data_IF_824330232008
#
_entry.id   IF_824330232008
#
_cell.length_a   1.000
_cell.length_b   1.000
_cell.length_c   1.000
_cell.angle_alpha   90.00
_cell.angle_beta   90.00
_cell.angle_gamma   90.00
#
_symmetry.space_group_name_H-M   'P 1'
#
loop_
_entity.id
_entity.type
_entity.pdbx_description
1 polymer ?
#
# COMPACT_ATOMS: atom_id res chain seq x y z
N UNK A 1 17.71 -21.18 23.27
CA UNK A 1 16.79 -20.46 23.16
C UNK A 1 15.39 -21.33 23.35
N UNK A 2 14.65 -21.80 23.67
CA UNK A 2 13.28 -21.98 24.28
C UNK A 2 12.67 -21.71 22.69
N UNK A 3 12.00 -22.37 21.93
CA UNK A 3 11.30 -21.51 21.06
C UNK A 3 10.20 -21.00 21.19
N UNK A 4 9.53 -19.26 20.96
CA UNK A 4 8.71 -18.70 21.47
C UNK A 4 7.52 -19.33 21.32
N UNK A 5 6.69 -19.13 22.60
CA UNK A 5 5.68 -19.67 22.62
C UNK A 5 4.79 -19.08 21.70
N UNK A 6 4.69 -20.11 20.41
CA UNK A 6 3.47 -20.03 19.40
C UNK A 6 2.11 -20.27 19.33
N UNK A 7 1.27 -19.27 19.74
CA UNK A 7 0.15 -19.48 19.77
C UNK A 7 -0.77 -19.48 18.29
N UNK A 8 -1.12 -21.06 18.36
CA UNK A 8 -2.11 -21.55 16.85
C UNK A 8 -3.56 -21.13 16.80
N UNK A 9 -4.01 -20.29 16.66
CA UNK A 9 -5.59 -19.82 16.22
C UNK A 9 -6.24 -20.44 15.10
N UNK A 10 -6.35 -21.55 14.23
CA UNK A 10 -6.13 -22.12 13.09
C UNK A 10 -7.89 -22.02 12.59
N UNK A 11 -8.39 -21.13 13.41
CA UNK A 11 -10.20 -20.87 13.36
C UNK A 11 -10.35 -19.29 12.81
N UNK A 12 -9.01 -18.64 12.90
CA UNK A 12 -9.33 -17.40 13.22
C UNK A 12 -8.85 -16.69 11.40
N UNK A 13 -9.99 -16.05 10.95
CA UNK A 13 -10.14 -15.77 9.32
C UNK A 13 -9.64 -14.08 9.50
N UNK A 14 -9.86 -13.29 10.23
CA UNK A 14 -9.32 -11.87 10.35
C UNK A 14 -8.59 -11.73 11.59
N UNK A 15 -7.81 -10.29 11.54
CA UNK A 15 -6.75 -10.15 12.39
C UNK A 15 -7.15 -8.41 12.23
N UNK A 16 -7.09 -7.68 12.93
CA UNK A 16 -6.82 -6.39 13.34
C UNK A 16 -5.60 -6.33 14.54
N UNK A 17 -4.61 -5.64 14.13
CA UNK A 17 -3.23 -5.17 15.29
C UNK A 17 -3.22 -3.50 15.32
N UNK A 18 -2.69 -2.90 16.18
CA UNK A 18 -1.85 -1.97 16.69
C UNK A 18 -0.70 -1.70 15.74
N UNK A 19 -0.06 -2.86 14.99
CA UNK A 19 1.10 -2.98 15.11
C UNK A 19 1.40 -4.41 14.70
N UNK A 20 2.99 -4.91 14.54
CA UNK A 20 3.14 -6.40 13.97
C UNK A 20 3.68 -7.28 14.98
N UNK A 21 4.78 -6.44 16.13
CA UNK A 21 4.93 -7.07 17.33
C UNK A 21 4.36 -8.59 17.95
N UNK A 22 2.77 -8.67 17.62
CA UNK A 22 2.39 -9.67 18.37
C UNK A 22 2.61 -10.96 17.39
N UNK A 23 2.96 -10.62 15.85
CA UNK A 23 3.05 -11.26 14.74
C UNK A 23 4.03 -12.86 14.80
N UNK A 24 4.97 -12.49 15.66
CA UNK A 24 5.99 -13.09 15.89
C UNK A 24 5.89 -14.39 16.82
N UNK A 25 4.64 -14.48 17.41
CA UNK A 25 4.04 -15.32 18.67
C UNK A 25 3.04 -15.77 17.93
N UNK A 26 2.43 -15.57 16.84
CA UNK A 26 1.32 -16.25 15.81
C UNK A 26 1.36 -16.96 14.90
N UNK A 27 0.57 -18.19 14.90
CA UNK A 27 0.37 -19.04 13.53
C UNK A 27 -1.27 -19.03 13.13
N UNK A 28 -1.55 -18.56 11.95
CA UNK A 28 -2.78 -18.47 11.66
C UNK A 28 -3.23 -18.77 10.47
N UNK A 29 -3.08 -20.11 10.42
CA UNK A 29 -3.42 -20.83 9.22
C UNK A 29 -4.72 -20.60 7.91
N UNK A 30 -5.86 -20.13 8.97
CA UNK A 30 -7.11 -19.72 8.11
C UNK A 30 -7.20 -18.25 7.97
N UNK A 31 -5.86 -17.20 7.90
CA UNK A 31 -6.04 -15.95 7.85
C UNK A 31 -6.68 -15.47 6.47
N UNK A 32 -7.51 -15.05 6.21
CA UNK A 32 -7.58 -14.12 4.85
C UNK A 32 -7.21 -12.65 4.72
N UNK A 33 -7.69 -11.93 6.29
CA UNK A 33 -7.48 -10.69 6.41
C UNK A 33 -6.67 -10.58 7.59
N UNK A 34 -5.96 -10.13 6.83
CA UNK A 34 -4.71 -9.16 7.79
C UNK A 34 -4.74 -7.40 7.82
N UNK A 35 -4.76 -6.93 9.13
CA UNK A 35 -4.98 -5.57 9.15
C UNK A 35 -3.96 -4.49 10.51
N UNK A 36 -2.82 -3.83 9.85
CA UNK A 36 -1.68 -3.63 10.64
C UNK A 36 -1.51 -2.32 10.34
N UNK A 37 -3.09 -1.71 11.89
CA UNK A 37 -2.72 0.07 12.33
C UNK A 37 -1.62 0.41 13.10
N UNK A 38 -0.44 1.18 12.70
CA UNK A 38 0.54 1.34 13.36
C UNK A 38 0.00 2.91 13.85
N UNK A 39 -0.13 3.34 15.02
CA UNK A 39 -0.39 4.51 15.24
C UNK A 39 0.90 5.54 15.72
N UNK A 40 1.76 5.19 15.06
CA UNK A 40 3.53 5.92 14.81
C UNK A 40 4.14 5.91 13.80
N UNK A 41 5.51 6.69 13.97
CA UNK A 41 6.24 6.67 12.84
C UNK A 41 6.74 4.93 13.28
N UNK A 42 7.47 4.88 11.73
CA UNK A 42 8.04 3.28 10.98
C UNK A 42 8.80 2.23 12.22
N UNK A 43 7.94 1.95 12.75
CA UNK A 43 8.83 1.13 13.44
C UNK A 43 9.42 -0.43 12.91
N UNK A 44 10.09 -0.27 12.63
CA UNK A 44 11.09 -1.19 12.24
C UNK A 44 10.72 -2.51 12.35
N UNK A 45 10.72 -3.10 13.96
CA UNK A 45 10.19 -4.37 14.67
C UNK A 45 8.63 -4.44 13.78
N UNK A 46 7.76 -4.15 13.24
CA UNK A 46 6.93 -4.31 12.86
C UNK A 46 6.91 -4.83 11.45
N UNK A 47 7.51 -4.05 10.48
CA UNK A 47 8.31 -4.45 9.22
C UNK A 47 9.16 -5.63 9.72
N UNK A 48 9.86 -6.54 10.43
CA UNK A 48 10.57 -7.29 10.52
C UNK A 48 9.68 -8.54 10.81
N UNK A 49 8.36 -8.35 11.07
CA UNK A 49 8.04 -9.48 11.69
C UNK A 49 6.72 -10.53 11.00
N UNK A 50 6.82 -9.10 9.57
CA UNK A 50 5.30 -9.41 8.86
C UNK A 50 5.98 -10.98 8.28
N UNK A 51 6.66 -10.72 7.05
CA UNK A 51 7.09 -11.97 6.23
C UNK A 51 6.97 -13.46 7.04
N UNK A 52 7.83 -13.09 8.08
CA UNK A 52 8.51 -14.27 9.12
C UNK A 52 7.12 -14.66 9.44
N UNK A 53 6.08 -14.41 10.01
CA UNK A 53 4.84 -14.24 10.49
C UNK A 53 3.82 -14.94 9.38
N UNK A 54 4.11 -14.71 7.63
CA UNK A 54 3.14 -15.04 6.59
C UNK A 54 3.75 -16.55 6.15
N UNK A 55 5.54 -16.65 6.02
CA UNK A 55 5.89 -17.99 6.24
C UNK A 55 5.55 -18.91 6.79
N UNK A 56 5.63 -18.67 8.67
CA UNK A 56 4.90 -19.81 9.49
C UNK A 56 3.41 -20.26 8.96
N UNK A 57 2.58 -19.04 9.01
CA UNK A 57 1.55 -19.24 8.97
C UNK A 57 0.59 -20.02 7.95
N UNK A 58 1.40 -19.86 6.58
CA UNK A 58 0.88 -20.60 4.99
C UNK A 58 -0.03 -19.83 4.42
N UNK A 59 -0.69 -18.88 5.57
CA UNK A 59 -1.88 -18.49 5.41
C UNK A 59 -2.39 -17.88 3.72
N UNK A 60 -4.08 -18.01 3.34
CA UNK A 60 -3.88 -17.38 2.14
C UNK A 60 -4.48 -16.20 2.07
N UNK A 61 -4.01 -14.81 1.77
CA UNK A 61 -4.36 -13.43 2.30
C UNK A 61 -5.10 -12.99 0.89
N UNK A 62 -6.32 -12.76 1.22
CA UNK A 62 -7.17 -11.97 0.26
C UNK A 62 -7.00 -10.47 0.39
N UNK A 63 -6.79 -10.13 1.40
CA UNK A 63 -6.71 -8.74 1.75
C UNK A 63 -5.85 -8.13 3.00
N UNK A 64 -4.95 -7.15 2.97
CA UNK A 64 -4.25 -6.96 3.95
C UNK A 64 -3.94 -5.15 3.68
N UNK A 65 -3.91 -4.79 5.12
CA UNK A 65 -3.95 -3.29 5.18
C UNK A 65 -2.68 -3.17 6.17
N UNK A 66 -1.76 -2.59 5.74
CA UNK A 66 -0.58 -1.92 6.70
C UNK A 66 -0.53 -0.19 7.06
N UNK A 67 0.02 0.12 7.39
CA UNK A 67 0.21 1.48 7.88
C UNK A 67 1.99 1.49 8.24
N UNK A 68 2.31 2.68 8.22
CA UNK A 68 3.79 2.73 8.47
C UNK A 68 4.78 1.95 8.28
N UNK A 69 4.53 1.43 6.97
CA UNK A 69 5.70 0.87 6.45
C UNK A 69 6.79 1.22 5.64
N UNK A 70 8.09 0.83 6.22
CA UNK A 70 8.92 0.79 4.86
C UNK A 70 9.01 0.16 3.89
N UNK A 71 8.94 0.71 2.61
CA UNK A 71 8.90 -0.11 1.77
C UNK A 71 9.77 -0.72 0.92
N UNK A 72 10.90 -1.04 1.71
CA UNK A 72 11.72 -2.01 1.60
C UNK A 72 11.38 -3.61 2.09
N UNK A 73 10.81 -3.58 2.45
CA UNK A 73 10.20 -4.90 3.29
C UNK A 73 8.88 -5.39 1.94
N UNK A 74 8.40 -4.55 1.51
CA UNK A 74 7.21 -4.56 0.85
C UNK A 74 7.79 -6.14 -0.79
N UNK A 75 9.30 -6.14 -1.07
CA UNK A 75 9.13 -7.28 -2.01
C UNK A 75 9.19 -8.32 -1.32
N UNK A 76 9.76 -8.87 0.09
CA UNK A 76 9.69 -10.22 0.77
C UNK A 76 7.97 -9.89 1.07
N UNK A 77 7.49 -9.43 2.42
CA UNK A 77 6.13 -9.47 2.49
C UNK A 77 5.48 -9.87 1.09
N UNK A 78 5.16 -9.58 -0.51
CA UNK A 78 4.40 -9.71 -1.38
C UNK A 78 4.56 -11.00 -1.92
N UNK A 79 5.94 -11.06 -2.11
CA UNK A 79 6.53 -13.20 -2.32
C UNK A 79 5.82 -13.85 -1.42
N UNK A 80 4.92 -13.83 -0.23
CA UNK A 80 4.46 -14.83 0.51
C UNK A 80 2.69 -14.16 -0.05
N UNK A 81 2.09 -12.99 -0.18
CA UNK A 81 0.67 -13.12 -0.95
C UNK A 81 0.35 -12.80 -2.25
N UNK A 82 1.03 -14.13 -2.83
CA UNK A 82 0.64 -13.89 -3.95
C UNK A 82 -1.02 -14.41 -4.89
N UNK A 83 -2.02 -14.58 -3.70
CA UNK A 83 -3.57 -14.65 -3.41
C UNK A 83 -3.96 -13.44 -3.11
N UNK A 84 -3.10 -11.97 -3.04
CA UNK A 84 -3.51 -10.52 -2.43
C UNK A 84 -4.44 -10.09 -3.61
N UNK A 85 -6.11 -10.05 -3.24
CA UNK A 85 -6.96 -9.33 -4.08
C UNK A 85 -7.05 -7.77 -3.94
N UNK A 86 -6.61 -7.22 -2.10
CA UNK A 86 -6.79 -6.13 -2.19
C UNK A 86 -5.58 -5.66 -1.28
N UNK A 87 -5.36 -4.47 -1.30
CA UNK A 87 -3.97 -4.19 -0.85
C UNK A 87 -4.52 -2.26 -0.51
N UNK A 88 -3.88 -2.34 0.84
CA UNK A 88 -4.02 -0.62 1.56
C UNK A 88 -2.86 -0.26 2.25
N UNK A 89 -2.42 0.67 1.58
CA UNK A 89 -1.23 0.82 2.19
C UNK A 89 -1.45 2.58 2.83
N UNK A 90 -0.70 2.96 3.85
CA UNK A 90 -0.86 3.74 4.63
C UNK A 90 0.81 4.62 5.31
N UNK A 91 1.11 5.97 4.77
CA UNK A 91 2.31 6.56 4.94
C UNK A 91 2.46 7.53 5.37
N UNK A 92 2.98 8.12 6.42
CA UNK A 92 3.55 9.36 6.88
C UNK A 92 4.80 9.40 5.93
N UNK A 93 5.51 10.48 5.45
CA UNK A 93 6.34 10.54 4.58
C UNK A 93 6.99 12.05 3.96
N UNK A 94 7.89 12.67 3.99
CA UNK A 94 8.72 13.92 3.53
C UNK A 94 8.70 13.24 2.05
N UNK A 95 8.57 12.48 1.50
CA UNK A 95 8.97 11.64 0.06
C UNK A 95 8.45 11.10 -0.65
N UNK A 96 6.67 11.56 -0.78
CA UNK A 96 5.80 10.73 -1.54
C UNK A 96 5.97 10.27 -2.72
N UNK A 97 6.49 10.71 -3.38
CA UNK A 97 7.31 10.56 -4.70
C UNK A 97 7.74 9.09 -5.17
N UNK A 98 8.91 8.97 -4.24
CA UNK A 98 9.73 7.52 -3.83
C UNK A 98 8.81 6.82 -3.15
N UNK A 99 7.98 6.73 -2.36
CA UNK A 99 7.01 6.10 -2.12
C UNK A 99 6.08 5.13 -3.05
N UNK A 100 5.48 5.99 -3.87
CA UNK A 100 4.50 6.15 -4.54
C UNK A 100 5.41 5.48 -6.01
N UNK A 101 6.76 5.77 -6.37
CA UNK A 101 7.30 5.14 -7.08
C UNK A 101 7.68 3.69 -7.31
N UNK A 102 7.90 3.32 -5.81
CA UNK A 102 8.68 2.20 -5.46
C UNK A 102 7.24 0.95 -5.44
N UNK A 103 5.95 1.28 -4.17
CA UNK A 103 5.01 1.08 -4.18
C UNK A 103 4.73 0.20 -5.51
N UNK A 104 4.77 1.07 -6.86
CA UNK A 104 4.01 0.90 -8.02
C UNK A 104 4.66 0.46 -8.69
N UNK A 105 6.22 -0.15 -8.77
CA UNK A 105 7.00 -0.64 -9.16
C UNK A 105 6.86 -2.16 -9.23
N UNK A 106 6.21 -2.64 -7.40
CA UNK A 106 6.53 -3.25 -6.87
C UNK A 106 4.61 -4.00 -7.33
N UNK A 107 3.45 -3.55 -7.85
CA UNK A 107 2.46 -4.33 -8.38
C UNK A 107 2.23 -3.88 -9.53
N UNK A 108 3.09 -3.40 -10.64
CA UNK A 108 3.61 -3.58 -11.84
C UNK A 108 4.24 -4.54 -12.45
N UNK A 109 3.31 -5.20 -13.65
CA UNK A 109 4.23 -6.02 -14.55
C UNK A 109 3.53 -7.23 -15.21
N UNK A 110 3.04 -7.59 -16.04
CA UNK A 110 2.68 -8.78 -16.48
C UNK A 110 2.34 -9.93 -15.09
N UNK A 111 1.14 -10.60 -15.46
CA UNK A 111 0.98 -11.81 -13.75
C UNK A 111 1.97 -12.81 -13.66
N UNK A 112 2.66 -13.12 -14.37
CA UNK A 112 3.45 -14.02 -14.51
C UNK A 112 5.15 -13.53 -13.99
N UNK A 113 5.41 -12.10 -13.76
CA UNK A 113 6.29 -11.61 -13.40
C UNK A 113 5.83 -10.52 -11.66
N UNK A 114 4.82 -10.22 -11.85
CA UNK A 114 4.21 -9.16 -10.92
C UNK A 114 4.04 -10.12 -9.26
N UNK A 115 4.83 -9.84 -8.49
CA UNK A 115 4.33 -9.83 -7.26
C UNK A 115 2.83 -10.57 -6.54
N UNK A 116 2.18 -9.54 -6.97
CA UNK A 116 1.13 -9.58 -6.61
C UNK A 116 -0.38 -9.46 -7.64
N UNK A 117 -0.05 -10.99 -8.73
CA UNK A 117 -0.68 -11.03 -9.89
C UNK A 117 -2.25 -10.83 -9.82
N UNK A 118 -3.09 -11.12 -8.54
CA UNK A 118 -4.19 -11.12 -8.31
C UNK A 118 -4.75 -10.09 -7.95
N UNK A 119 -3.71 -9.27 -8.19
CA UNK A 119 -4.59 -7.39 -7.36
C UNK A 119 -5.55 -6.60 -7.83
N UNK A 120 -6.63 -6.86 -7.13
CA UNK A 120 -7.38 -5.92 -7.88
C UNK A 120 -8.05 -4.64 -7.65
N UNK A 121 -7.52 -4.22 -6.26
CA UNK A 121 -7.31 -3.24 -5.68
C UNK A 121 -6.63 -2.62 -4.55
N UNK A 122 -5.88 -1.52 -5.08
CA UNK A 122 -4.81 -0.39 -4.54
C UNK A 122 -5.25 0.65 -4.21
N UNK A 123 -5.04 0.74 -2.74
CA UNK A 123 -5.57 1.84 -2.05
C UNK A 123 -4.07 2.09 -1.49
N UNK A 124 -3.77 3.95 -1.51
CA UNK A 124 -2.24 4.19 -1.08
C UNK A 124 -2.97 5.41 -0.30
N UNK A 125 -2.83 5.64 0.87
CA UNK A 125 -2.83 6.75 1.91
C UNK A 125 -1.34 7.82 2.11
N UNK A 126 -1.38 8.58 1.33
CA UNK A 126 -0.24 9.26 2.00
C UNK A 126 -0.58 10.33 2.91
N UNK A 127 0.65 10.72 3.88
CA UNK A 127 0.16 12.41 4.68
C UNK A 127 1.73 12.37 4.66
N UNK A 128 1.51 13.60 3.91
CA UNK A 128 2.97 14.65 3.70
C UNK A 128 3.40 15.22 5.72
N UNK A 129 4.38 14.72 6.05
CA UNK A 129 4.66 15.55 7.10
C UNK A 129 5.59 17.04 6.40
N UNK A 130 5.22 18.17 7.08
CA UNK A 130 5.94 19.52 7.09
C UNK A 130 6.89 19.19 8.07
N UNK A 131 8.17 18.35 8.40
CA UNK A 131 9.18 18.29 9.34
C UNK A 131 9.33 20.09 9.99
N UNK A 132 9.86 20.43 8.83
CA UNK A 132 10.28 21.48 8.84
C UNK A 132 9.82 23.22 8.79
N UNK A 133 8.01 22.81 8.45
CA UNK A 133 7.27 24.07 8.06
C UNK A 133 7.62 24.88 7.29
N UNK A 134 8.57 24.35 6.04
CA UNK A 134 9.52 25.16 4.97
C UNK A 134 8.79 24.92 3.61
N UNK A 135 7.24 23.98 3.58
CA UNK A 135 6.33 23.69 2.84
C UNK A 135 7.40 22.46 1.85
N UNK A 136 6.64 21.78 1.15
CA UNK A 136 7.06 20.86 0.32
C UNK A 136 7.95 21.56 -1.04
N UNK A 137 9.28 21.17 -1.15
CA UNK A 137 9.98 21.45 -1.92
C UNK A 137 10.30 20.94 -2.94
N UNK A 138 9.29 19.50 -3.38
CA UNK A 138 9.60 18.65 -4.59
C UNK A 138 8.16 18.59 -5.15
N UNK A 139 8.46 18.18 -6.88
CA UNK A 139 7.57 18.44 -8.10
C UNK A 139 6.22 17.18 -7.26
N UNK A 140 4.56 17.73 -7.60
CA UNK A 140 4.26 16.83 -7.67
C UNK A 140 4.22 15.58 -8.19
N UNK A 141 3.66 14.42 -7.01
CA UNK A 141 3.47 13.37 -7.61
C UNK A 141 2.84 12.59 -8.51
N UNK A 142 3.33 12.14 -10.16
CA UNK A 142 3.46 12.45 -11.24
C UNK A 142 1.50 10.92 -11.09
N UNK A 143 0.90 10.93 -11.55
CA UNK A 143 -0.07 10.13 -11.58
C UNK A 143 0.28 9.43 -12.72
N UNK A 144 1.39 9.60 -13.78
CA UNK A 144 2.01 8.78 -14.83
C UNK A 144 2.48 7.28 -14.02
N UNK A 145 3.09 7.00 -13.16
CA UNK A 145 3.52 5.70 -12.80
C UNK A 145 2.23 5.01 -12.19
N UNK A 146 1.16 5.75 -11.66
CA UNK A 146 0.03 5.01 -11.36
C UNK A 146 -1.29 4.61 -12.90
N UNK A 147 -0.80 5.16 -13.69
CA UNK A 147 -1.61 5.17 -14.91
C UNK A 147 -0.80 3.90 -15.95
N UNK A 148 0.28 3.97 -15.66
CA UNK A 148 1.66 2.89 -16.38
C UNK A 148 1.24 1.52 -15.39
N UNK A 149 0.92 1.62 -13.88
CA UNK A 149 0.85 0.34 -13.66
C UNK A 149 -0.56 -0.43 -14.11
N UNK A 150 -1.59 0.31 -13.66
CA UNK A 150 -3.19 -0.19 -14.70
C UNK A 150 -3.48 -0.44 -16.02
N UNK A 151 -2.08 0.35 -16.82
CA UNK A 151 -2.65 -0.03 -18.24
C UNK A 151 -1.53 -1.39 -18.20
N UNK A 152 -0.33 -1.75 -17.53
CA UNK A 152 0.20 -3.12 -17.59
C UNK A 152 -0.46 -4.07 -17.17
N UNK A 153 -1.65 -3.93 -16.40
CA UNK A 153 -2.58 -5.58 -16.35
C UNK A 153 -4.42 -5.25 -17.03
N UNK A 154 -4.21 -6.57 -17.32
CA UNK A 154 -5.53 -6.71 -17.99
C UNK A 154 -6.71 -6.74 -16.75
N UNK A 155 -6.94 -7.49 -16.19
CA UNK A 155 -7.70 -7.32 -14.56
C UNK A 155 -7.81 -6.47 -13.33
N UNK A 156 -6.60 -5.40 -13.79
CA UNK A 156 -7.37 -4.41 -12.20
C UNK A 156 -8.67 -3.50 -12.54
N UNK A 157 -8.89 -3.96 -11.21
CA UNK A 157 -10.47 -3.20 -10.84
C UNK A 157 -10.36 -1.66 -10.58
N UNK A 158 -9.51 -1.53 -8.97
CA UNK A 158 -9.57 -0.07 -8.95
C UNK A 158 -8.43 0.49 -8.01
N UNK A 159 -7.51 1.33 -8.69
CA UNK A 159 -6.16 1.93 -7.95
C UNK A 159 -6.81 2.67 -7.84
N UNK A 160 -6.59 3.35 -6.37
CA UNK A 160 -6.59 4.70 -5.75
C UNK A 160 -5.34 5.44 -4.91
N UNK A 161 -4.88 6.49 -5.05
CA UNK A 161 -4.03 7.02 -4.10
C UNK A 161 -4.43 8.05 -3.48
N UNK A 162 -4.91 8.20 -2.31
CA UNK A 162 -5.24 9.51 -1.37
C UNK A 162 -3.98 10.06 -0.82
N UNK A 163 -3.56 11.45 -0.86
CA UNK A 163 -2.77 12.41 -0.39
C UNK A 163 -3.38 13.51 0.69
N UNK A 164 -3.45 13.33 1.88
CA UNK A 164 -3.39 14.09 2.95
C UNK A 164 -2.61 15.19 3.29
N UNK A 165 -2.89 16.33 3.40
CA UNK A 165 -1.45 17.49 3.38
C UNK A 165 -1.96 17.89 4.86
N UNK A 166 -0.76 18.43 5.23
CA UNK A 166 -1.11 19.08 6.96
C UNK A 166 -0.67 20.75 6.32
N UNK A 167 -0.60 21.00 5.63
CA UNK A 167 -0.02 22.48 5.03
C UNK A 167 -0.18 22.70 3.37
N UNK A 168 -0.43 24.15 2.86
CA UNK A 168 -0.76 24.82 1.74
C UNK A 168 0.08 25.10 0.96
N UNK A 169 0.89 23.99 0.69
CA UNK A 169 1.74 24.46 -0.25
C UNK A 169 2.53 23.33 -1.59
N UNK A 170 1.38 22.87 -2.08
CA UNK A 170 0.95 21.76 -3.00
C UNK A 170 0.39 23.00 -3.93
N UNK A 171 1.16 23.34 -5.39
CA UNK A 171 0.88 23.92 -6.71
C UNK A 171 -0.44 22.75 -7.22
N UNK A 172 -1.16 23.60 -7.90
CA UNK A 172 -2.16 23.28 -8.28
C UNK A 172 -1.73 21.98 -9.06
N UNK A 173 -2.27 20.51 -8.89
CA UNK A 173 -2.01 19.34 -9.62
C UNK A 173 -3.08 19.30 -10.93
N UNK A 174 -3.08 20.34 -12.06
CA UNK A 174 -3.85 20.25 -12.92
C UNK A 174 -3.49 19.26 -13.27
N UNK A 175 -3.80 17.93 -13.97
CA UNK A 175 -3.35 17.24 -14.95
C UNK A 175 -3.39 17.51 -16.19
N UNK A 176 -2.36 16.90 -17.06
CA UNK A 176 -2.18 17.17 -18.49
C UNK A 176 -3.23 16.81 -19.34
N UNK A 177 -3.85 17.05 -20.02
CA UNK A 177 -4.26 17.10 -21.23
C UNK A 177 -4.46 15.52 -21.40
N UNK A 178 -3.07 14.71 -21.33
CA UNK A 178 -2.61 13.26 -21.96
C UNK A 178 -3.41 12.41 -20.89
N UNK A 179 -2.91 13.01 -19.27
CA UNK A 179 -3.72 11.84 -18.49
C UNK A 179 -5.04 12.08 -18.65
N UNK A 180 -5.46 13.08 -18.30
CA UNK A 180 -7.19 13.40 -18.57
C UNK A 180 -7.73 11.91 -19.54
N UNK A 181 -7.04 11.98 -20.86
CA UNK A 181 -7.77 11.34 -21.96
C UNK A 181 -6.87 9.97 -21.53
N UNK A 182 -6.26 9.22 -20.84
CA UNK A 182 -5.93 7.92 -20.60
C UNK A 182 -6.47 7.68 -19.55
N UNK A 183 -7.04 8.68 -18.58
CA UNK A 183 -8.01 8.01 -17.13
C UNK A 183 -9.03 7.64 -17.97
N UNK A 184 -10.26 8.76 -18.72
CA UNK A 184 -11.44 8.60 -19.59
C UNK A 184 -11.11 7.23 -20.26
N UNK A 185 -10.01 6.40 -20.96
CA UNK A 185 -9.73 5.56 -21.56
C UNK A 185 -9.92 4.34 -20.92
N UNK A 186 -9.28 4.19 -19.54
CA UNK A 186 -9.42 3.42 -18.73
C UNK A 186 -10.42 3.18 -18.11
N UNK A 187 -11.84 4.01 -17.71
CA UNK A 187 -13.23 4.27 -17.14
C UNK A 187 -13.75 3.54 -18.52
N UNK A 188 -13.68 3.74 -19.71
CA UNK A 188 -14.41 3.20 -20.69
C UNK A 188 -13.86 1.45 -20.72
N UNK A 189 -12.79 1.40 -20.11
CA UNK A 189 -12.76 -0.18 -20.49
C UNK A 189 -12.93 -1.34 -19.22
N UNK A 190 -13.69 -0.03 -18.06
CA UNK A 190 -14.13 -0.78 -16.86
C UNK A 190 -13.30 -0.90 -15.70
N UNK A 191 -11.71 -0.21 -16.30
CA UNK A 191 -10.78 0.33 -15.25
C UNK A 191 -11.00 1.30 -14.48
N UNK A 192 -10.35 1.83 -13.26
CA UNK A 192 -10.37 2.62 -12.37
C UNK A 192 -8.65 2.80 -12.25
N UNK A 193 -8.43 4.11 -12.21
CA UNK A 193 -6.86 4.55 -11.73
C UNK A 193 -7.30 6.41 -10.86
N UNK A 194 -7.91 6.48 -9.98
CA UNK A 194 -8.52 7.50 -9.13
C UNK A 194 -7.25 7.96 -7.97
N UNK A 195 -6.93 9.56 -8.84
CA UNK A 195 -5.90 10.50 -7.68
C UNK A 195 -6.32 11.46 -7.41
N UNK A 196 -6.61 11.28 -5.67
CA UNK A 196 -7.19 12.48 -5.06
C UNK A 196 -6.18 13.31 -4.54
N UNK A 197 -5.87 14.40 -4.55
CA UNK A 197 -5.11 15.07 -3.47
C UNK A 197 -6.13 15.94 -2.54
N UNK A 198 -6.42 16.10 -1.56
CA UNK A 198 -7.02 16.69 -0.88
C UNK A 198 -6.00 18.05 -0.02
N UNK A 199 -6.38 19.08 -0.60
CA UNK A 199 -5.93 20.30 -0.02
C UNK A 199 -6.64 20.49 1.04
N UNK A 200 -6.32 20.86 2.60
CA UNK A 200 -7.32 21.00 3.68
C UNK A 200 -8.37 22.21 3.42
N UNK A 201 -9.58 21.57 3.12
CA UNK A 201 -10.96 22.43 2.89
C UNK A 201 -10.70 23.10 4.25
N UNK A 202 -10.25 24.22 4.30
CA UNK A 202 -11.00 25.02 5.60
C UNK A 202 -11.98 25.29 5.86
N UNK A 203 -13.01 24.53 6.79
CA UNK A 203 -14.40 25.35 7.54
C UNK A 203 -13.84 26.57 8.18
#
# INVERSE_FOLDING_TARGET
>A
MDPPDVIELPFLESLLLGGAALLSHLSLPALTVLRLRNSGEDCLVDSLNIAPFLDRSQCLLYTLEISHLDVKHLPDIFSHCRGLERLVLSKTTNSPHLYLQDVLSLCRGPEEDCLLPRLMMLTILLQILDEYRMGFYGPPPSAVPLLEMVESRDDFGTAQIDISQGTEHYGSLIPDESCIQRVQALRESGRRAEYCVDGVEYL
#
